data_IF_666953983980
#
_entry.id   IF_666953983980
#
_cell.length_a   1.000
_cell.length_b   1.000
_cell.length_c   1.000
_cell.angle_alpha   90.00
_cell.angle_beta   90.00
_cell.angle_gamma   90.00
#
_symmetry.space_group_name_H-M   'P 1'
#
loop_
_entity.id
_entity.type
_entity.pdbx_description
1 polymer ?
#
# COMPACT_ATOMS: atom_id res chain seq x y z
N UNK A 1 -51.91 25.92 18.52
CA UNK A 1 -50.59 26.02 18.15
C UNK A 1 -49.49 24.72 18.49
N UNK A 2 -49.33 24.38 19.91
CA UNK A 2 -49.13 23.37 20.54
C UNK A 2 -49.21 21.98 19.56
N UNK A 3 -50.48 21.53 18.45
CA UNK A 3 -51.11 20.14 18.03
C UNK A 3 -49.99 20.57 16.86
N UNK A 4 -49.71 21.54 16.15
CA UNK A 4 -48.83 22.01 15.18
C UNK A 4 -47.46 21.27 15.27
N UNK A 5 -46.76 21.59 15.97
CA UNK A 5 -45.37 21.10 16.30
C UNK A 5 -45.57 19.54 16.45
N UNK A 6 -46.67 19.06 17.38
CA UNK A 6 -46.67 17.68 17.34
C UNK A 6 -46.69 16.75 16.54
N UNK A 7 -46.90 17.09 15.34
CA UNK A 7 -46.84 16.59 14.10
C UNK A 7 -46.35 16.74 13.03
N UNK A 8 -45.25 17.91 13.21
CA UNK A 8 -44.41 18.58 12.31
C UNK A 8 -42.89 17.77 11.42
N UNK A 9 -42.69 17.02 12.34
CA UNK A 9 -42.01 15.89 11.66
C UNK A 9 -40.71 16.11 12.32
N UNK A 10 -39.50 15.47 11.68
CA UNK A 10 -38.32 15.78 12.99
C UNK A 10 -37.63 17.12 12.07
N UNK A 11 -36.50 17.84 12.83
CA UNK A 11 -36.13 18.87 12.68
C UNK A 11 -34.84 18.61 11.54
N UNK A 12 -34.66 19.07 10.99
CA UNK A 12 -33.60 18.96 9.75
C UNK A 12 -32.66 19.67 9.72
N UNK A 13 -30.93 19.38 8.88
CA UNK A 13 -30.21 20.27 8.89
C UNK A 13 -29.50 20.52 7.44
N UNK A 14 -29.42 21.74 7.34
CA UNK A 14 -29.24 22.29 6.43
C UNK A 14 -28.41 22.13 5.54
N UNK A 15 -28.50 21.83 4.35
CA UNK A 15 -27.07 21.23 3.38
C UNK A 15 -25.87 21.96 2.66
N UNK A 16 -26.99 23.43 2.94
CA UNK A 16 -26.13 24.08 2.62
C UNK A 16 -24.71 25.00 3.40
N UNK A 17 -25.07 24.99 4.67
CA UNK A 17 -24.58 25.68 5.94
C UNK A 17 -24.32 25.29 7.31
N UNK A 18 -25.10 23.37 7.38
CA UNK A 18 -25.03 22.11 8.52
C UNK A 18 -25.46 22.69 9.28
N UNK A 19 -26.58 24.54 9.58
CA UNK A 19 -27.19 24.39 10.90
C UNK A 19 -28.40 23.47 10.94
N UNK A 20 -28.60 23.18 12.05
CA UNK A 20 -30.17 22.76 12.24
C UNK A 20 -31.15 23.58 12.30
N UNK A 21 -32.52 23.46 11.85
CA UNK A 21 -33.69 24.43 11.70
C UNK A 21 -34.98 23.00 12.59
N UNK A 22 -36.08 23.87 12.84
CA UNK A 22 -36.80 23.35 12.86
C UNK A 22 -38.00 22.42 12.19
N UNK A 23 -38.35 21.31 11.96
CA UNK A 23 -39.50 20.85 11.07
C UNK A 23 -40.44 22.00 11.00
N UNK A 24 -41.53 22.46 11.22
CA UNK A 24 -42.37 23.94 10.56
C UNK A 24 -41.56 24.42 10.15
N UNK A 25 -39.38 24.76 10.00
CA UNK A 25 -39.37 26.15 9.29
C UNK A 25 -38.84 25.38 7.86
N UNK A 26 -39.49 26.17 7.27
CA UNK A 26 -39.76 26.28 5.49
C UNK A 26 -38.28 27.05 4.88
N UNK A 27 -37.12 27.74 5.69
CA UNK A 27 -36.19 28.55 5.61
C UNK A 27 -35.55 27.88 6.70
N UNK A 28 -33.88 27.84 6.20
CA UNK A 28 -33.08 27.87 7.06
C UNK A 28 -33.21 29.02 7.63
N UNK A 29 -32.72 29.41 9.12
CA UNK A 29 -32.80 30.49 9.91
C UNK A 29 -31.01 31.21 10.06
N UNK A 30 -30.02 30.43 9.33
CA UNK A 30 -28.64 30.90 9.20
C UNK A 30 -28.39 30.93 7.82
N UNK A 31 -28.79 30.77 7.15
CA UNK A 31 -28.35 31.15 5.42
C UNK A 31 -29.61 31.08 4.57
N UNK A 32 -30.69 31.09 5.21
CA UNK A 32 -32.15 31.25 3.92
C UNK A 32 -32.29 30.38 3.24
N UNK A 33 -31.82 29.67 2.86
CA UNK A 33 -31.65 28.29 2.29
C UNK A 33 -33.50 27.81 2.21
N UNK A 34 -34.46 27.49 1.27
CA UNK A 34 -35.25 26.57 1.39
C UNK A 34 -35.26 25.18 1.78
N UNK A 35 -36.28 24.32 2.06
CA UNK A 35 -36.24 23.40 2.50
C UNK A 35 -36.82 22.43 1.27
N UNK A 36 -36.34 21.25 0.93
CA UNK A 36 -36.73 20.32 -0.37
C UNK A 36 -38.19 19.83 0.28
N UNK A 37 -39.03 18.81 -1.11
CA UNK A 37 -39.94 19.21 -1.14
C UNK A 37 -40.02 17.81 -0.17
N UNK A 38 -38.82 16.95 0.26
CA UNK A 38 -38.51 15.38 0.50
C UNK A 38 -38.22 15.08 1.21
N UNK A 39 -37.78 16.84 2.10
CA UNK A 39 -36.86 16.90 3.16
C UNK A 39 -35.13 16.51 2.77
N UNK A 40 -34.86 16.13 1.64
CA UNK A 40 -33.68 15.68 1.04
C UNK A 40 -33.55 16.73 0.20
N UNK A 41 -32.35 16.86 -0.91
CA UNK A 41 -31.74 17.92 -1.19
C UNK A 41 -31.76 17.98 -3.15
N UNK A 42 -32.25 18.78 -4.26
CA UNK A 42 -31.92 18.36 -5.12
C UNK A 42 -30.28 18.48 -5.84
N UNK A 43 -29.85 17.77 -5.86
CA UNK A 43 -28.67 17.29 -6.59
C UNK A 43 -28.19 18.66 -7.12
N UNK A 44 -27.00 18.96 -7.18
CA UNK A 44 -25.99 19.46 -7.57
C UNK A 44 -26.06 18.94 -9.34
N UNK A 45 -26.38 20.11 -10.00
CA UNK A 45 -26.01 19.25 -11.74
C UNK A 45 -24.63 20.20 -11.67
N UNK A 46 -23.46 18.84 -12.19
CA UNK A 46 -22.64 18.97 -12.15
C UNK A 46 -22.30 19.92 -13.57
N UNK A 47 -21.83 21.20 -13.48
CA UNK A 47 -21.38 21.59 -14.70
C UNK A 47 -19.87 21.00 -15.01
N UNK A 48 -19.93 21.13 -16.43
CA UNK A 48 -18.40 20.20 -16.96
C UNK A 48 -17.89 21.55 -16.63
N UNK A 49 -16.43 20.55 -16.06
CA UNK A 49 -15.13 20.93 -16.37
C UNK A 49 -14.20 20.57 -16.96
N UNK A 50 -13.99 21.46 -17.97
CA UNK A 50 -13.03 21.01 -18.99
C UNK A 50 -11.60 20.58 -18.48
N UNK A 51 -11.04 19.32 -18.77
CA UNK A 51 -10.01 19.02 -18.32
C UNK A 51 -8.46 20.14 -18.07
N UNK A 52 -8.11 20.50 -17.09
CA UNK A 52 -7.12 21.22 -16.50
C UNK A 52 -5.72 20.43 -16.74
N UNK A 53 -4.93 20.98 -17.74
CA UNK A 53 -3.31 20.64 -17.77
C UNK A 53 -3.19 20.63 -16.65
N UNK A 54 -2.17 18.84 -16.08
CA UNK A 54 -1.54 18.61 -14.97
C UNK A 54 -0.08 19.15 -15.54
N UNK A 55 0.66 19.66 -14.30
CA UNK A 55 2.48 19.94 -14.49
C UNK A 55 2.57 18.37 -13.99
N UNK A 56 4.00 17.79 -14.42
CA UNK A 56 3.95 16.26 -13.99
C UNK A 56 4.44 16.32 -12.38
N UNK A 57 4.38 15.04 -11.98
CA UNK A 57 4.45 14.83 -11.05
C UNK A 57 5.74 13.64 -11.27
N UNK A 58 6.68 13.65 -10.67
CA UNK A 58 7.50 12.81 -10.17
C UNK A 58 7.29 11.09 -9.53
N UNK A 59 7.02 9.91 -10.23
CA UNK A 59 7.10 8.78 -9.83
C UNK A 59 8.34 8.20 -8.98
N UNK A 60 8.02 8.25 -7.82
CA UNK A 60 8.94 7.46 -6.81
C UNK A 60 8.71 6.08 -6.50
N UNK A 61 9.50 5.68 -7.37
CA UNK A 61 9.36 3.91 -7.38
C UNK A 61 10.18 3.08 -6.29
N UNK A 62 9.67 3.44 -5.19
CA UNK A 62 10.04 3.07 -3.68
C UNK A 62 9.26 1.71 -3.63
N UNK A 63 8.45 0.60 -3.84
CA UNK A 63 7.56 -0.23 -3.32
C UNK A 63 7.66 -1.44 -4.04
N UNK A 64 8.72 -2.06 -4.34
CA UNK A 64 9.25 -3.66 -4.98
C UNK A 64 10.51 -4.05 -4.12
N UNK A 65 10.56 -4.05 -3.54
CA UNK A 65 11.64 -5.72 -2.41
C UNK A 65 10.82 -6.00 -1.27
N UNK A 66 10.62 -6.82 -0.76
CA UNK A 66 10.95 -8.16 -0.99
C UNK A 66 10.87 -9.25 0.10
N UNK A 67 9.78 -10.39 0.01
CA UNK A 67 9.87 -10.71 0.77
C UNK A 67 10.68 -11.39 1.30
N UNK A 68 11.23 -11.30 2.66
CA UNK A 68 12.46 -12.31 3.49
C UNK A 68 11.62 -12.90 5.30
N UNK A 69 11.75 -13.99 4.73
CA UNK A 69 11.07 -14.89 5.91
C UNK A 69 11.73 -14.40 7.05
N UNK A 70 10.42 -14.15 8.00
CA UNK A 70 11.27 -14.05 9.47
C UNK A 70 11.22 -15.66 10.19
N UNK A 71 12.18 -16.50 10.47
CA UNK A 71 12.23 -17.75 10.73
C UNK A 71 11.67 -17.60 12.67
N UNK A 72 10.29 -17.93 13.23
CA UNK A 72 10.24 -18.11 14.18
C UNK A 72 11.10 -18.62 15.51
N UNK A 73 11.65 -19.18 16.72
CA UNK A 73 11.99 -19.50 17.19
C UNK A 73 11.41 -20.70 18.19
N UNK A 74 11.59 -21.98 18.31
CA UNK A 74 10.43 -23.14 18.93
C UNK A 74 10.12 -22.91 20.52
N UNK A 75 8.46 -22.89 20.08
CA UNK A 75 7.94 -22.94 22.34
C UNK A 75 8.12 -24.04 22.16
N UNK A 76 8.59 -24.97 23.55
CA UNK A 76 8.36 -25.94 24.43
C UNK A 76 7.09 -25.81 24.72
N UNK A 77 6.73 -27.13 24.68
CA UNK A 77 5.45 -27.89 25.07
C UNK A 77 5.55 -27.99 26.57
N UNK A 78 4.93 -27.77 27.96
CA UNK A 78 4.65 -28.21 28.37
C UNK A 78 3.06 -28.64 29.13
N UNK A 79 2.82 -30.08 28.84
CA UNK A 79 0.94 -30.22 29.12
C UNK A 79 0.97 -30.83 30.76
N UNK A 80 -0.30 -29.88 31.51
CA UNK A 80 -1.15 -31.06 32.15
C UNK A 80 -1.99 -29.78 32.65
N UNK A 81 -3.77 -30.07 32.61
CA UNK A 81 -4.68 -30.92 33.36
C UNK A 81 -4.80 -29.99 34.47
N UNK A 82 -6.35 -29.49 35.20
CA UNK A 82 -7.58 -29.62 34.82
C UNK A 82 -7.83 -28.74 36.05
N UNK A 83 -9.22 -28.21 36.18
CA UNK A 83 -10.22 -27.68 36.88
C UNK A 83 -11.33 -26.55 36.63
N UNK A 84 -12.15 -26.70 37.24
CA UNK A 84 -13.52 -26.02 36.69
C UNK A 84 -14.10 -25.45 37.61
N UNK A 85 -15.29 -24.66 37.39
CA UNK A 85 -15.88 -24.33 38.00
C UNK A 85 -15.86 -22.24 38.38
N UNK A 86 -16.70 -21.78 37.66
CA UNK A 86 -18.05 -21.00 37.36
C UNK A 86 -18.06 -19.29 38.78
N UNK A 87 -18.86 -18.72 37.76
CA UNK A 87 -19.57 -17.54 37.79
C UNK A 87 -19.05 -16.51 39.29
N UNK A 88 -18.96 -15.10 38.49
CA UNK A 88 -18.95 -13.97 39.68
C UNK A 88 -18.91 -12.82 38.64
N UNK A 89 -20.11 -12.71 38.36
CA UNK A 89 -20.87 -11.48 37.33
C UNK A 89 -20.51 -10.46 37.95
N UNK A 90 -20.24 -9.02 37.80
CA UNK A 90 -20.52 -7.76 37.46
C UNK A 90 -19.30 -7.10 38.02
N UNK A 91 -18.71 -6.16 36.82
CA UNK A 91 -19.13 -4.74 37.14
C UNK A 91 -17.68 -4.28 35.96
N UNK A 92 -18.28 -3.59 35.15
CA UNK A 92 -18.22 -2.01 34.23
C UNK A 92 -17.77 -2.78 33.04
N UNK A 93 -18.35 -2.28 31.99
CA UNK A 93 -18.60 -2.16 30.48
C UNK A 93 -17.31 -1.01 30.16
N UNK A 94 -16.33 -1.76 30.29
CA UNK A 94 -14.97 -0.55 29.37
C UNK A 94 -15.17 -0.83 28.37
N UNK A 95 -15.97 -0.20 27.45
CA UNK A 95 -15.31 -0.22 26.21
C UNK A 95 -13.99 0.42 25.87
N UNK A 96 -12.92 -0.67 25.62
CA UNK A 96 -11.28 -0.19 25.23
C UNK A 96 -12.33 -0.01 23.79
N UNK A 97 -12.85 1.06 23.53
CA UNK A 97 -12.09 1.93 21.49
C UNK A 97 -10.55 1.82 21.94
N UNK A 98 -10.46 0.44 21.08
CA UNK A 98 -9.15 0.90 20.79
C UNK A 98 -8.96 1.94 19.56
N UNK A 99 -8.69 2.62 20.21
CA UNK A 99 -8.23 4.14 19.36
C UNK A 99 -6.82 3.82 18.95
N UNK A 100 -7.02 3.20 17.43
CA UNK A 100 -6.62 3.04 16.48
C UNK A 100 -5.65 4.28 15.52
N UNK A 101 -5.30 5.07 16.59
CA UNK A 101 -4.36 6.44 15.69
C UNK A 101 -3.41 5.83 15.51
N UNK A 102 -2.90 6.48 14.51
CA UNK A 102 -1.48 6.02 13.96
C UNK A 102 -0.33 6.27 15.10
N UNK A 103 0.70 5.22 15.40
CA UNK A 103 1.18 5.38 16.36
C UNK A 103 2.09 6.67 16.85
N UNK A 104 2.20 6.85 17.75
CA UNK A 104 3.08 8.37 17.69
C UNK A 104 4.58 8.15 17.64
N UNK A 105 4.90 9.04 17.17
CA UNK A 105 6.69 8.98 16.94
C UNK A 105 7.33 9.11 18.47
N UNK A 106 7.99 7.77 19.39
CA UNK A 106 8.77 8.24 20.39
C UNK A 106 10.05 8.40 19.97
N UNK A 107 11.25 9.23 20.85
CA UNK A 107 12.64 9.42 21.06
C UNK A 107 13.04 8.02 21.45
N UNK A 108 14.36 7.61 21.02
CA UNK A 108 14.99 7.35 21.92
C UNK A 108 16.30 7.04 21.97
N UNK A 109 16.98 7.51 23.00
CA UNK A 109 18.31 7.72 23.29
C UNK A 109 19.23 6.68 22.70
N UNK A 110 20.27 7.00 21.89
CA UNK A 110 20.90 5.88 21.05
C UNK A 110 22.41 6.96 20.78
N UNK A 111 23.70 5.68 20.61
CA UNK A 111 24.98 5.94 20.68
C UNK A 111 25.12 5.48 19.48
N UNK A 112 26.59 6.01 18.17
CA UNK A 112 27.28 5.48 17.38
C UNK A 112 27.88 4.05 17.75
N UNK A 113 27.39 3.04 17.81
CA UNK A 113 28.36 1.81 18.61
C UNK A 113 29.07 0.84 17.49
N UNK A 114 28.82 1.29 15.84
CA UNK A 114 29.84 1.29 14.98
C UNK A 114 29.80 1.86 13.68
N UNK A 115 30.80 2.08 12.55
CA UNK A 115 31.20 2.64 12.00
C UNK A 115 31.59 1.92 10.76
N UNK A 116 30.70 1.29 9.76
CA UNK A 116 31.56 0.23 8.83
C UNK A 116 31.51 0.77 7.44
N UNK A 117 32.71 0.88 6.56
CA UNK A 117 32.67 0.68 4.86
C UNK A 117 32.65 -0.32 4.32
N UNK A 118 32.53 -0.17 3.08
CA UNK A 118 32.71 -1.06 2.01
C UNK A 118 33.35 -0.35 0.63
N UNK A 119 34.53 -0.36 0.59
CA UNK A 119 34.66 -0.11 -1.07
C UNK A 119 34.72 -1.23 -2.13
N UNK A 120 33.36 -0.85 -3.44
CA UNK A 120 34.02 -2.31 -3.97
C UNK A 120 34.29 -1.39 -5.77
N UNK A 121 35.29 -2.00 -5.99
CA UNK A 121 36.28 -1.45 -7.22
C UNK A 121 35.73 -3.20 -8.52
N UNK A 122 34.98 -2.81 -9.25
CA UNK A 122 34.91 -3.86 -10.11
C UNK A 122 35.75 -3.70 -11.60
N UNK A 123 35.65 -4.47 -12.12
CA UNK A 123 36.45 -4.70 -13.50
C UNK A 123 35.67 -4.91 -13.99
N UNK A 124 35.68 -4.30 -15.15
CA UNK A 124 34.58 -4.78 -16.71
C UNK A 124 35.19 -4.32 -18.02
N UNK A 125 34.64 -5.72 -18.45
CA UNK A 125 35.06 -5.93 -19.60
C UNK A 125 34.15 -6.05 -21.12
N UNK A 126 34.30 -5.16 -22.29
CA UNK A 126 33.57 -5.11 -23.46
C UNK A 126 32.97 -6.64 -23.95
N UNK A 127 32.05 -6.97 -23.26
CA UNK A 127 32.24 -8.62 -24.08
C UNK A 127 30.50 -8.60 -24.64
N UNK A 128 30.97 -9.63 -25.82
CA UNK A 128 29.75 -9.97 -26.55
C UNK A 128 28.82 -10.86 -25.62
N UNK A 129 27.71 -10.66 -25.80
CA UNK A 129 26.35 -11.21 -24.86
C UNK A 129 25.14 -11.49 -25.23
N UNK A 130 24.29 -12.87 -25.71
CA UNK A 130 23.08 -12.67 -25.74
C UNK A 130 21.78 -12.28 -24.70
N UNK A 131 21.17 -10.86 -25.74
CA UNK A 131 19.82 -10.59 -25.41
C UNK A 131 18.71 -11.00 -26.64
N UNK A 132 17.56 -10.07 -25.21
CA UNK A 132 16.22 -10.58 -26.06
C UNK A 132 15.45 -9.72 -25.97
N UNK A 133 14.64 -9.08 -27.12
CA UNK A 133 13.58 -7.98 -26.87
C UNK A 133 11.96 -8.22 -27.32
N UNK A 134 11.22 -7.58 -26.92
CA UNK A 134 9.99 -7.58 -27.75
C UNK A 134 10.13 -6.62 -28.88
N UNK A 135 9.15 -6.78 -30.08
CA UNK A 135 9.44 -5.96 -31.17
C UNK A 135 9.87 -6.32 -31.96
N UNK A 136 10.43 -5.34 -33.28
CA UNK A 136 11.41 -5.47 -34.32
C UNK A 136 12.77 -4.72 -33.53
N UNK A 137 13.76 -5.65 -34.26
CA UNK A 137 15.28 -5.61 -34.02
C UNK A 137 15.69 -5.37 -35.34
N UNK A 138 16.77 -4.10 -35.45
CA UNK A 138 17.54 -4.61 -36.41
C UNK A 138 19.06 -4.21 -36.18
N UNK A 139 19.86 -4.75 -36.58
CA UNK A 139 20.87 -5.05 -37.19
C UNK A 139 22.07 -3.46 -36.63
N UNK A 140 22.82 -3.74 -36.37
CA UNK A 140 23.88 -2.19 -36.33
C UNK A 140 24.88 -2.35 -36.05
N UNK A 141 25.90 -1.75 -36.59
CA UNK A 141 27.47 -1.77 -35.87
C UNK A 141 27.23 -0.84 -34.71
N UNK A 142 28.51 -1.46 -34.71
CA UNK A 142 29.25 -0.78 -33.34
C UNK A 142 30.52 -0.54 -32.98
N UNK A 143 31.16 0.34 -32.02
CA UNK A 143 32.39 0.33 -31.78
C UNK A 143 32.75 0.07 -30.69
N UNK A 144 33.92 -0.39 -30.87
CA UNK A 144 34.69 -0.94 -29.39
C UNK A 144 35.17 0.22 -28.62
N UNK A 145 35.35 0.07 -26.95
CA UNK A 145 36.10 1.07 -26.05
C UNK A 145 37.18 1.39 -26.83
N UNK A 146 38.24 2.12 -26.33
CA UNK A 146 39.68 2.66 -26.28
C UNK A 146 40.12 3.11 -24.91
N UNK A 147 40.55 2.07 -24.09
CA UNK A 147 40.89 2.61 -22.48
C UNK A 147 39.18 2.80 -21.93
N UNK A 148 38.36 1.75 -21.75
CA UNK A 148 37.16 1.82 -21.24
C UNK A 148 36.27 3.23 -21.64
N UNK A 149 36.55 3.74 -23.05
CA UNK A 149 35.71 4.78 -23.10
C UNK A 149 35.56 4.56 -25.02
N UNK A 150 33.70 5.66 -25.05
CA UNK A 150 33.75 5.65 -26.41
C UNK A 150 33.14 4.84 -26.93
N UNK A 151 32.57 3.29 -26.59
CA UNK A 151 31.85 2.30 -27.03
C UNK A 151 30.34 2.86 -27.36
N UNK A 152 29.85 2.20 -28.61
CA UNK A 152 28.36 1.77 -28.78
C UNK A 152 28.24 0.39 -28.70
N UNK A 153 27.35 -0.57 -28.51
CA UNK A 153 27.03 -1.73 -28.89
C UNK A 153 25.93 -1.74 -30.20
N UNK A 154 27.10 -2.71 -31.02
CA UNK A 154 27.12 -3.53 -32.22
C UNK A 154 25.19 -4.31 -32.14
N UNK A 155 24.18 -4.44 -32.72
CA UNK A 155 23.31 -5.63 -32.92
C UNK A 155 23.71 -6.60 -34.17
N UNK A 156 23.85 -7.85 -33.54
CA UNK A 156 24.40 -9.06 -34.80
C UNK A 156 23.43 -10.19 -34.26
N UNK A 157 23.21 -10.87 -35.54
CA UNK A 157 22.90 -12.22 -35.07
C UNK A 157 21.12 -12.06 -34.51
N UNK A 158 20.64 -11.03 -35.65
CA UNK A 158 19.00 -10.93 -35.19
C UNK A 158 18.35 -11.70 -35.60
N UNK A 159 17.83 -12.64 -35.07
CA UNK A 159 16.60 -13.74 -35.18
C UNK A 159 15.53 -13.63 -34.14
N UNK A 160 14.62 -13.23 -35.60
CA UNK A 160 13.06 -13.09 -34.57
C UNK A 160 11.73 -14.18 -34.80
N UNK A 161 10.87 -14.49 -33.72
CA UNK A 161 9.93 -15.23 -33.84
C UNK A 161 9.00 -14.34 -33.06
N UNK A 162 7.46 -14.94 -33.70
CA UNK A 162 6.22 -14.95 -32.80
C UNK A 162 5.81 -15.52 -31.55
N UNK A 163 5.86 -14.72 -30.17
CA UNK A 163 5.81 -15.73 -29.16
C UNK A 163 4.82 -15.06 -28.48
N UNK A 164 4.12 -15.92 -27.44
CA UNK A 164 2.91 -15.49 -26.77
C UNK A 164 3.91 -14.53 -25.41
N UNK A 165 3.16 -12.83 -25.77
CA UNK A 165 3.88 -12.01 -24.58
C UNK A 165 2.69 -12.16 -23.82
N UNK A 166 1.45 -12.62 -23.72
CA UNK A 166 0.74 -12.58 -22.23
C UNK A 166 -0.90 -13.41 -22.91
N UNK A 167 -1.53 -12.54 -22.22
CA UNK A 167 -2.91 -12.80 -22.13
C UNK A 167 -3.81 -11.42 -22.23
N UNK A 168 -4.91 -11.68 -22.91
CA UNK A 168 -6.04 -10.54 -23.05
C UNK A 168 -7.40 -11.21 -22.53
N UNK A 169 -7.88 -10.52 -21.70
CA UNK A 169 -9.01 -10.98 -21.26
C UNK A 169 -10.51 -9.97 -21.80
N UNK A 170 -11.15 -10.42 -22.66
CA UNK A 170 -11.94 -9.64 -23.74
C UNK A 170 -13.37 -10.18 -22.94
N UNK A 171 -14.47 -9.41 -23.33
CA UNK A 171 -15.77 -9.83 -23.37
C UNK A 171 -15.71 -11.04 -24.43
N UNK A 172 -16.31 -12.24 -24.24
CA UNK A 172 -17.02 -13.24 -25.27
C UNK A 172 -18.35 -13.36 -24.82
N UNK A 173 -18.91 -13.01 -24.35
CA UNK A 173 -20.26 -13.22 -23.96
C UNK A 173 -21.17 -13.03 -23.31
N UNK A 174 -22.48 -13.93 -22.68
CA UNK A 174 -23.10 -13.73 -21.81
C UNK A 174 -22.57 -14.81 -20.78
N UNK A 175 -22.94 -15.04 -20.01
CA UNK A 175 -23.52 -16.07 -18.96
C UNK A 175 -25.02 -16.26 -18.28
N UNK A 176 -25.56 -17.08 -18.62
CA UNK A 176 -27.16 -17.05 -17.62
C UNK A 176 -26.41 -17.98 -16.29
N UNK A 177 -26.86 -17.51 -15.17
CA UNK A 177 -26.80 -17.65 -13.34
C UNK A 177 -28.20 -17.57 -12.73
N UNK A 178 -28.64 -18.80 -12.36
CA UNK A 178 -29.91 -18.68 -11.58
C UNK A 178 -29.41 -18.01 -9.93
N UNK A 179 -30.71 -17.13 -9.24
CA UNK A 179 -30.61 -16.46 -8.29
C UNK A 179 -31.48 -16.50 -7.84
N UNK A 180 -31.76 -16.73 -6.51
CA UNK A 180 -32.84 -16.07 -5.63
C UNK A 180 -33.36 -14.96 -5.64
N UNK A 181 -34.49 -14.69 -5.99
CA UNK A 181 -35.32 -13.11 -5.52
C UNK A 181 -36.60 -13.16 -5.18
N UNK A 182 -36.39 -12.37 -3.87
CA UNK A 182 -37.63 -12.00 -2.64
C UNK A 182 -38.49 -11.56 -3.58
N UNK A 183 -39.82 -11.86 -3.19
CA UNK A 183 -40.95 -11.17 -3.96
C UNK A 183 -41.83 -11.53 -2.81
N UNK A 184 -43.65 -10.71 -3.24
CA UNK A 184 -44.68 -11.05 -2.20
C UNK A 184 -45.56 -11.86 -2.72
N UNK A 185 -45.75 -12.87 -2.21
CA UNK A 185 -46.40 -14.08 -2.31
C UNK A 185 -48.01 -13.75 -1.58
N UNK A 186 -47.90 -12.72 -0.61
CA UNK A 186 -49.16 -12.94 -0.03
C UNK A 186 -49.02 -11.86 1.20
N UNK A 187 -49.81 -11.92 1.74
CA UNK A 187 -50.56 -11.39 3.22
C UNK A 187 -51.04 -12.75 4.73
N UNK A 188 -50.34 -12.10 5.10
CA UNK A 188 -50.69 -13.23 6.81
C UNK A 188 -51.39 -11.95 8.03
N UNK A 189 -52.59 -12.23 8.26
CA UNK A 189 -53.02 -11.81 9.95
C UNK A 189 -52.35 -12.18 10.84
N UNK A 190 -51.96 -11.40 11.88
CA UNK A 190 -50.86 -11.37 12.90
C UNK A 190 -51.96 -11.14 14.10
N UNK A 191 -52.34 -11.67 13.61
CA UNK A 191 -53.35 -11.17 15.88
C UNK A 191 -53.09 -10.86 16.72
N UNK A 192 -53.07 -10.00 17.94
CA UNK A 192 -52.97 -9.99 19.20
C UNK A 192 -54.38 -9.92 19.76
N UNK A 193 -54.47 -10.81 20.92
CA UNK A 193 -55.81 -10.57 21.96
C UNK A 193 -55.36 -10.27 23.13
N UNK A 194 -55.89 -9.00 23.79
CA UNK A 194 -55.73 -8.61 24.93
C UNK A 194 -56.93 -8.98 25.63
N UNK A 195 -56.16 -9.24 27.11
CA UNK A 195 -57.56 -9.36 28.24
C UNK A 195 -57.96 -7.94 28.93
N UNK A 196 -58.87 -7.91 28.94
CA UNK A 196 -59.69 -6.33 29.54
C UNK A 196 -59.75 -6.03 30.56
N UNK A 197 -59.52 -7.22 31.53
CA UNK A 197 -59.22 -8.18 32.56
C UNK A 197 -61.08 -7.74 34.05
N UNK A 198 -61.73 -7.47 32.35
CA UNK A 198 -63.27 -7.32 32.94
C UNK A 198 -63.95 -8.69 32.36
N UNK A 199 -63.48 -9.43 31.99
CA UNK A 199 -64.40 -10.91 31.27
C UNK A 199 -64.38 -10.66 29.79
N UNK A 200 -63.93 -9.60 29.34
CA UNK A 200 -63.82 -9.44 27.34
C UNK A 200 -62.41 -9.03 27.16
N UNK A 201 -62.11 -9.94 26.05
CA UNK A 201 -61.14 -9.28 25.51
C UNK A 201 -60.87 -8.83 23.84
N UNK A 202 -60.16 -8.32 23.57
CA UNK A 202 -59.88 -7.76 22.72
C UNK A 202 -59.11 -8.17 21.46
N UNK A 203 -59.33 -8.31 20.36
CA UNK A 203 -58.41 -8.96 19.28
C UNK A 203 -58.60 -7.72 18.44
N UNK A 204 -56.93 -7.30 18.05
CA UNK A 204 -56.46 -6.42 17.21
C UNK A 204 -55.19 -7.19 16.00
N UNK A 205 -55.95 -7.58 14.99
CA UNK A 205 -55.11 -7.91 13.86
C UNK A 205 -54.55 -7.23 13.18
N UNK A 206 -53.27 -7.14 12.72
CA UNK A 206 -52.55 -6.23 11.06
C UNK A 206 -52.09 -7.98 10.52
N UNK A 207 -52.53 -7.22 9.34
CA UNK A 207 -52.22 -7.91 7.88
C UNK A 207 -50.66 -7.13 7.84
N UNK A 208 -49.70 -8.34 7.37
CA UNK A 208 -48.47 -8.12 7.32
C UNK A 208 -47.99 -8.76 6.07
N UNK A 209 -47.31 -8.02 5.24
CA UNK A 209 -47.34 -9.18 3.65
C UNK A 209 -45.93 -10.33 4.09
N UNK A 210 -46.27 -10.99 3.41
CA UNK A 210 -45.36 -12.42 3.22
C UNK A 210 -44.55 -12.59 2.48
N UNK A 211 -43.59 -12.55 2.45
CA UNK A 211 -41.73 -12.86 1.41
C UNK A 211 -41.69 -13.88 1.09
N UNK A 212 -41.47 -14.64 -0.07
CA UNK A 212 -41.01 -15.74 -0.55
C UNK A 212 -40.04 -15.82 -1.34
N UNK A 213 -39.13 -16.69 -1.51
CA UNK A 213 -38.31 -16.55 -2.49
C UNK A 213 -38.76 -16.99 -4.02
N UNK A 214 -38.31 -17.01 -5.19
CA UNK A 214 -38.39 -17.97 -6.64
C UNK A 214 -36.97 -17.58 -6.90
N UNK A 215 -36.71 -18.60 -7.60
CA UNK A 215 -35.40 -18.79 -9.08
C UNK A 215 -35.59 -17.91 -10.00
N UNK A 216 -34.73 -17.21 -10.45
CA UNK A 216 -34.93 -16.08 -11.95
C UNK A 216 -33.14 -16.84 -12.15
N UNK A 217 -33.47 -16.83 -13.47
CA UNK A 217 -32.18 -16.62 -14.54
C UNK A 217 -31.88 -15.34 -14.64
N UNK A 218 -30.72 -14.86 -14.37
CA UNK A 218 -29.84 -13.97 -14.91
C UNK A 218 -28.83 -13.88 -16.20
N UNK A 219 -27.99 -12.95 -16.96
CA UNK A 219 -27.20 -12.98 -17.95
C UNK A 219 -26.42 -11.71 -16.94
N UNK A 220 -25.06 -12.29 -17.19
CA UNK A 220 -24.30 -11.43 -16.73
C UNK A 220 -22.86 -11.56 -17.93
N UNK A 221 -21.80 -10.48 -18.04
CA UNK A 221 -20.70 -11.06 -19.12
C UNK A 221 -19.99 -11.67 -18.70
N UNK A 222 -19.88 -12.72 -19.69
CA UNK A 222 -18.62 -13.54 -19.38
C UNK A 222 -17.55 -13.18 -20.00
N UNK A 223 -16.50 -13.09 -19.56
CA UNK A 223 -15.32 -12.80 -19.96
C UNK A 223 -13.75 -14.17 -19.96
N UNK A 224 -13.70 -13.85 -21.35
CA UNK A 224 -12.77 -14.99 -21.93
C UNK A 224 -11.43 -14.46 -21.90
N UNK A 225 -10.45 -15.49 -21.73
CA UNK A 225 -8.95 -15.29 -22.32
C UNK A 225 -8.17 -16.25 -23.38
N UNK A 226 -7.21 -14.88 -23.91
CA UNK A 226 -6.79 -15.27 -25.32
C UNK A 226 -5.77 -14.99 -25.24
N UNK A 227 -4.69 -15.87 -26.08
CA UNK A 227 -3.05 -15.74 -25.78
C UNK A 227 -3.10 -14.05 -27.08
N UNK A 228 -2.10 -13.17 -26.66
CA UNK A 228 -1.41 -12.13 -27.55
C UNK A 228 -0.33 -12.36 -27.41
N UNK A 229 -0.20 -12.84 -29.22
CA UNK A 229 1.59 -12.75 -29.26
C UNK A 229 2.22 -11.59 -30.19
N UNK A 230 3.36 -11.72 -29.75
CA UNK A 230 4.14 -10.23 -30.19
C UNK A 230 5.47 -11.16 -31.19
N UNK A 231 6.00 -10.26 -31.62
CA UNK A 231 7.52 -10.26 -32.45
C UNK A 231 8.66 -10.49 -30.82
N UNK A 232 9.64 -12.02 -30.71
CA UNK A 232 10.38 -11.94 -30.19
C UNK A 232 11.51 -12.01 -30.63
N UNK A 233 12.73 -10.82 -30.71
CA UNK A 233 14.32 -10.91 -31.44
C UNK A 233 15.29 -11.41 -30.19
N UNK A 234 15.85 -12.14 -30.56
CA UNK A 234 17.17 -12.71 -29.74
C UNK A 234 18.14 -11.89 -30.61
N UNK A 235 19.09 -11.16 -30.20
CA UNK A 235 20.58 -11.24 -30.87
C UNK A 235 21.50 -11.20 -30.10
N UNK A 236 22.74 -11.09 -30.78
CA UNK A 236 24.05 -10.83 -29.85
C UNK A 236 24.30 -9.09 -29.70
N UNK A 237 24.71 -8.79 -28.59
CA UNK A 237 25.19 -6.97 -28.31
C UNK A 237 26.09 -7.25 -27.98
N UNK A 238 27.41 -6.34 -27.55
CA UNK A 238 28.28 -6.07 -26.42
C UNK A 238 27.76 -5.51 -24.92
N UNK A 239 28.54 -5.56 -24.07
CA UNK A 239 27.66 -5.14 -23.34
C UNK A 239 29.07 -4.76 -22.14
N UNK A 240 28.95 -4.15 -20.84
CA UNK A 240 30.09 -4.08 -20.25
C UNK A 240 29.84 -5.13 -18.95
N UNK A 241 30.86 -6.35 -19.06
CA UNK A 241 30.73 -7.39 -17.96
C UNK A 241 31.47 -7.39 -16.98
N UNK A 242 31.50 -7.60 -15.52
CA UNK A 242 31.86 -7.94 -14.24
C UNK A 242 33.19 -9.12 -15.05
N UNK A 243 33.94 -8.76 -14.80
CA UNK A 243 35.15 -9.91 -14.98
C UNK A 243 35.75 -10.30 -13.28
N UNK A 244 36.50 -9.33 -12.96
CA UNK A 244 36.63 -9.48 -11.34
C UNK A 244 36.20 -8.30 -10.44
N UNK A 245 36.50 -8.77 -9.32
CA UNK A 245 35.72 -7.26 -8.19
C UNK A 245 36.92 -7.26 -6.85
N UNK A 246 37.38 -6.30 -6.60
CA UNK A 246 38.14 -6.26 -5.64
C UNK A 246 37.14 -5.42 -4.43
N UNK A 247 37.79 -5.80 -3.59
CA UNK A 247 36.88 -4.80 -1.37
C UNK A 247 38.13 -5.01 -1.08
N UNK A 248 37.65 -3.82 -0.48
CA UNK A 248 38.43 -3.34 0.59
C UNK A 248 37.19 -3.00 2.11
N UNK A 249 37.17 -3.11 3.11
CA UNK A 249 36.43 -2.71 3.92
C UNK A 249 37.19 -2.48 5.28
N UNK A 250 36.17 -1.95 6.13
CA UNK A 250 36.70 -1.12 7.44
C UNK A 250 35.78 -0.86 8.61
N UNK A 251 36.19 -0.22 9.35
CA UNK A 251 35.85 -0.15 11.05
C UNK A 251 36.10 1.78 10.87
N UNK A 252 35.02 2.37 11.31
CA UNK A 252 35.59 3.70 11.54
C UNK A 252 36.23 4.72 10.04
N UNK A 253 36.77 5.51 10.12
CA UNK A 253 37.06 6.38 9.29
C UNK A 253 38.87 5.91 8.96
N UNK A 254 39.22 5.31 9.55
CA UNK A 254 40.51 5.00 8.70
C UNK A 254 40.84 3.54 7.95
N UNK A 255 41.59 4.04 7.01
CA UNK A 255 41.63 3.13 5.69
C UNK A 255 40.86 3.48 4.31
N UNK A 256 40.17 4.36 4.28
CA UNK A 256 39.24 4.90 3.46
C UNK A 256 39.99 5.11 2.04
N UNK A 257 39.66 3.64 1.30
CA UNK A 257 40.79 3.72 -0.48
C UNK A 257 40.15 2.89 -0.96
N UNK A 258 39.51 3.34 -2.28
CA UNK A 258 39.06 2.18 -3.32
C UNK A 258 40.11 0.89 -3.72
N UNK A 259 39.88 -0.38 -3.74
CA UNK A 259 41.23 -0.74 -4.23
C UNK A 259 41.10 -0.90 -5.54
N UNK A 260 42.26 -0.72 -6.39
CA UNK A 260 42.38 -0.05 -7.58
C UNK A 260 42.99 -1.37 -8.41
N UNK A 261 42.88 -1.93 -9.85
CA UNK A 261 43.68 -2.65 -10.95
C UNK A 261 44.62 -1.94 -11.45
N UNK A 262 45.78 -2.89 -11.88
CA UNK A 262 46.72 -2.81 -12.30
C UNK A 262 46.31 -2.21 -13.77
N UNK A 263 47.33 -2.24 -14.76
CA UNK A 263 47.45 -1.69 -16.45
C UNK A 263 46.01 -2.45 -16.85
N UNK A 264 45.01 -1.50 -17.14
CA UNK A 264 43.51 -1.73 -18.30
C UNK A 264 43.94 -1.82 -19.52
N UNK A 265 43.28 -3.05 -20.02
CA UNK A 265 43.61 -3.28 -21.82
C UNK A 265 42.23 -2.29 -22.17
N UNK A 266 42.51 -2.12 -23.77
CA UNK A 266 41.33 -0.67 -23.95
C UNK A 266 39.86 -1.18 -24.38
N UNK A 267 39.58 -2.64 -23.99
CA UNK A 267 38.53 -3.35 -23.61
C UNK A 267 37.99 -3.47 -22.10
N UNK A 268 38.53 -2.30 -21.50
CA UNK A 268 38.28 -2.68 -19.70
C UNK A 268 37.98 -1.30 -19.23
N UNK A 269 37.73 -1.25 -18.51
CA UNK A 269 37.45 -0.22 -17.47
C UNK A 269 36.77 -0.85 -15.97
N UNK A 270 37.28 0.57 -14.83
CA UNK A 270 36.41 -0.39 -13.59
C UNK A 270 35.52 0.86 -13.27
N UNK A 271 34.60 0.04 -12.33
CA UNK A 271 33.28 1.18 -11.62
C UNK A 271 33.74 1.19 -10.31
N UNK A 272 33.46 2.26 -9.87
CA UNK A 272 33.68 2.00 -7.90
C UNK A 272 32.12 2.41 -7.29
N UNK A 273 32.27 1.11 -6.66
CA UNK A 273 30.79 1.67 -5.57
C UNK A 273 31.34 1.69 -4.25
N UNK A 274 30.73 2.83 -3.40
CA UNK A 274 30.82 2.55 -1.72
C UNK A 274 29.51 2.40 -1.42
N UNK A 275 29.56 1.38 0.03
CA UNK A 275 28.18 1.47 0.77
C UNK A 275 29.01 1.74 2.29
N UNK A 276 28.18 3.02 3.01
CA UNK A 276 28.69 3.28 4.28
C UNK A 276 27.32 3.14 5.16
N UNK A 277 27.93 2.08 6.40
CA UNK A 277 26.62 1.80 6.90
C UNK A 277 26.92 2.29 8.79
N UNK A 278 25.97 3.08 9.55
CA UNK A 278 26.16 3.47 10.65
C UNK A 278 25.44 2.52 11.77
N UNK A 279 25.94 2.27 12.78
CA UNK A 279 24.93 1.12 13.65
C UNK A 279 25.27 2.02 15.21
N UNK A 280 23.72 2.46 15.13
CA UNK A 280 23.09 2.93 16.41
C UNK A 280 23.15 1.88 17.76
N UNK A 281 23.31 1.63 19.04
CA UNK A 281 22.94 1.21 19.97
C UNK A 281 21.80 1.79 20.57
N UNK A 282 20.80 1.25 21.23
CA UNK A 282 19.41 2.03 21.59
C UNK A 282 19.17 1.04 23.00
N UNK A 283 18.93 1.44 24.18
CA UNK A 283 18.72 0.79 25.17
C UNK A 283 19.35 -0.53 25.22
N UNK A 284 18.63 -1.61 26.14
CA UNK A 284 19.65 -3.08 26.43
C UNK A 284 20.12 -3.87 25.49
N UNK A 285 20.88 -3.69 24.42
CA UNK A 285 21.18 -4.44 23.23
C UNK A 285 20.46 -4.24 22.14
N UNK A 286 19.72 -3.28 22.18
CA UNK A 286 18.97 -3.00 20.08
C UNK A 286 20.13 -2.60 19.94
N UNK A 287 20.19 -2.52 18.48
CA UNK A 287 20.54 -2.10 17.08
C UNK A 287 19.86 -1.59 16.39
N UNK A 288 20.25 -0.23 15.91
CA UNK A 288 19.63 0.21 14.49
C UNK A 288 21.08 0.79 13.69
N UNK A 289 20.48 0.10 11.88
CA UNK A 289 21.07 0.16 11.26
C UNK A 289 20.92 0.80 9.65
N UNK A 290 21.69 1.82 9.91
CA UNK A 290 21.34 2.34 8.84
C UNK A 290 22.38 2.53 7.42
N UNK A 291 21.86 2.50 5.90
CA UNK A 291 23.05 2.77 5.23
C UNK A 291 22.84 4.40 4.93
N UNK A 292 24.25 4.87 4.48
CA UNK A 292 24.04 6.28 4.34
C UNK A 292 25.03 6.72 3.28
N UNK A 293 25.07 8.40 3.04
CA UNK A 293 25.63 9.09 1.85
C UNK A 293 27.06 9.02 2.64
N UNK A 294 28.53 8.83 1.70
CA UNK A 294 29.36 9.82 2.34
C UNK A 294 29.53 10.56 3.32
N UNK A 295 29.18 11.59 2.88
CA UNK A 295 28.82 13.17 3.34
C UNK A 295 27.97 13.02 5.05
N UNK A 296 26.95 11.98 5.25
CA UNK A 296 26.60 11.76 6.70
C UNK A 296 27.64 10.81 7.18
N UNK A 297 28.28 9.38 6.56
CA UNK A 297 28.89 9.18 7.23
C UNK A 297 30.23 9.08 7.86
N UNK A 298 30.81 10.46 7.62
CA UNK A 298 31.76 11.33 7.93
C UNK A 298 31.74 12.32 8.84
N UNK A 299 30.19 12.26 8.85
CA UNK A 299 29.95 13.85 9.99
C UNK A 299 29.57 13.09 11.53
N UNK A 300 29.66 11.85 11.36
CA UNK A 300 29.09 10.87 12.78
C UNK A 300 30.64 10.01 13.09
N UNK A 301 30.97 10.61 14.54
CA UNK A 301 32.35 9.82 15.27
C UNK A 301 31.66 8.21 15.88
N UNK A 302 32.61 7.30 15.93
CA UNK A 302 32.37 7.00 16.82
C UNK A 302 31.86 6.98 18.49
N UNK A 303 31.13 6.61 18.97
CA UNK A 303 30.54 6.60 20.67
C UNK A 303 29.49 8.14 20.24
N UNK A 304 29.32 8.89 19.56
CA UNK A 304 28.68 10.25 19.45
C UNK A 304 27.28 9.81 19.84
N UNK A 305 26.65 11.09 20.48
CA UNK A 305 25.34 10.12 20.82
C UNK A 305 24.06 10.61 19.83
N UNK A 306 23.35 10.12 19.71
CA UNK A 306 21.89 10.20 18.82
C UNK A 306 20.69 10.04 19.10
N UNK A 307 19.89 10.72 18.83
CA UNK A 307 18.03 10.32 19.21
C UNK A 307 17.85 9.47 17.45
N UNK A 308 17.18 8.41 18.09
CA UNK A 308 16.40 7.82 16.92
C UNK A 308 15.24 8.22 17.17
N UNK A 309 14.30 7.77 16.62
CA UNK A 309 12.59 8.57 16.35
C UNK A 309 11.88 6.73 15.77
N UNK A 310 11.35 6.60 16.71
CA UNK A 310 10.66 5.09 16.36
C UNK A 310 9.23 5.07 16.37
N UNK A 311 8.57 5.03 15.04
CA UNK A 311 6.99 4.82 15.20
C UNK A 311 6.79 3.16 14.87
N UNK A 312 5.76 2.96 15.87
CA UNK A 312 5.44 1.54 16.13
C UNK A 312 6.78 0.75 16.51
N UNK A 313 6.76 -0.61 15.70
CA UNK A 313 8.02 -1.13 15.72
C UNK A 313 9.23 -0.99 14.90
N UNK A 314 9.31 0.30 14.16
CA UNK A 314 10.13 0.86 13.20
C UNK A 314 10.94 1.95 13.82
N UNK A 315 11.88 2.47 13.53
CA UNK A 315 13.06 3.54 13.38
C UNK A 315 12.40 3.91 11.93
N UNK A 316 12.61 5.20 12.31
CA UNK A 316 12.01 6.07 10.95
C UNK A 316 12.78 7.13 11.16
N UNK A 317 14.09 7.70 11.52
CA UNK A 317 14.79 8.63 11.54
C UNK A 317 15.81 8.50 12.41
N UNK A 318 16.70 9.34 12.31
CA UNK A 318 18.07 9.38 13.43
C UNK A 318 18.16 11.21 13.59
N UNK A 319 18.61 11.61 14.16
CA UNK A 319 19.26 13.17 13.98
C UNK A 319 20.46 13.37 15.27
N UNK A 320 21.12 14.27 15.68
CA UNK A 320 21.63 14.64 17.12
C UNK A 320 21.10 15.37 17.86
N UNK A 321 21.20 14.71 19.19
CA UNK A 321 20.67 15.72 20.15
C UNK A 321 21.25 17.29 20.13
N UNK A 322 20.14 18.03 19.98
CA UNK A 322 20.34 19.84 20.12
C UNK A 322 21.26 20.09 21.19
N UNK A 323 21.64 20.92 21.49
CA UNK A 323 22.26 21.49 22.85
C UNK A 323 21.60 21.44 24.14
N UNK A 324 20.57 21.71 23.87
CA UNK A 324 19.31 22.13 25.27
C UNK A 324 18.47 20.80 25.66
N UNK A 325 18.82 19.45 24.98
CA UNK A 325 18.60 17.93 25.10
C UNK A 325 19.61 17.03 25.20
#
# INVERSE_FOLDING_TARGET
EELRLAHAGADWSCPYCGSGNRAVSGRCASCGARVGADGSSPRKRARSRRPRREPSANLDLSGLAGTAASLDPPKRRGRLLAGIAVAGALFGGGLIVASGGPPKPVSLEAEVSRLNWTHTTQLEAWREVQRGDWGQVHARPGKAPVKGAGAYAAIKDVSCQERQRGDERYRCGLESYTTSESYRCGSTQKCSTRNNANGSFTRSCRTVPQTCQRSVQRTRPKHCTRPVYETWCDYLTEEWTTVNTKENAGEGHGGYSFPTFDALADDQRTSQRATYTITFSYGEGSRYREEVQPAVYESWSLGERAILTRVGSRIVGYRRPRADE
#
